data_IF_628297417923
#
_entry.id   IF_628297417923
#
_cell.length_a   1.000
_cell.length_b   1.000
_cell.length_c   1.000
_cell.angle_alpha   90.00
_cell.angle_beta   90.00
_cell.angle_gamma   90.00
#
_symmetry.space_group_name_H-M   'P 1'
#
loop_
_entity.id
_entity.type
_entity.pdbx_description
1 polymer ?
#
# COMPACT_ATOMS: atom_id res chain seq x y z
N UNK A 1 -15.61 -33.04 13.88
CA UNK A 1 -15.34 -31.28 13.94
C UNK A 1 -13.42 -31.95 14.21
N UNK A 2 -13.07 -31.35 12.58
CA UNK A 2 -11.66 -31.32 12.43
C UNK A 2 -11.01 -30.09 12.95
N UNK A 3 -9.93 -30.23 13.60
CA UNK A 3 -9.09 -29.67 14.74
C UNK A 3 -7.82 -29.03 13.18
N UNK A 4 -8.13 -27.80 12.80
CA UNK A 4 -7.18 -27.57 11.75
C UNK A 4 -6.05 -27.07 12.90
N UNK A 5 -5.05 -27.88 12.45
CA UNK A 5 -3.21 -27.55 13.07
C UNK A 5 -3.24 -26.14 11.99
N UNK A 6 -3.09 -25.20 12.48
CA UNK A 6 -2.94 -23.81 12.19
C UNK A 6 -1.27 -23.52 12.22
N UNK A 7 -1.19 -23.43 10.71
CA UNK A 7 0.93 -23.34 10.76
C UNK A 7 0.93 -21.94 11.61
N UNK A 8 2.54 -21.58 11.03
CA UNK A 8 2.91 -20.62 12.70
C UNK A 8 2.15 -19.20 12.21
N UNK A 9 1.51 -18.94 13.47
CA UNK A 9 1.47 -17.37 13.54
C UNK A 9 -0.06 -16.75 12.84
N UNK A 10 -0.84 -17.44 12.40
CA UNK A 10 -2.03 -16.96 11.81
C UNK A 10 -2.87 -15.67 12.93
N UNK A 11 -3.02 -14.34 12.25
CA UNK A 11 -3.64 -13.52 13.61
C UNK A 11 -5.00 -13.37 13.22
N UNK A 12 -5.75 -13.41 14.58
CA UNK A 12 -7.19 -13.34 14.61
C UNK A 12 -7.38 -11.22 15.12
N UNK A 13 -7.96 -10.87 14.01
CA UNK A 13 -8.22 -9.30 14.41
C UNK A 13 -9.54 -8.73 13.27
N UNK A 14 -9.11 -7.18 13.20
CA UNK A 14 -10.40 -6.85 12.76
C UNK A 14 -9.60 -5.71 11.36
N UNK A 15 -10.62 -5.74 10.14
CA UNK A 15 -9.91 -4.85 9.07
C UNK A 15 -11.28 -4.10 8.93
N UNK A 16 -10.89 -2.64 8.78
CA UNK A 16 -11.78 -1.65 8.28
C UNK A 16 -12.19 -1.75 7.33
N UNK A 17 -13.44 -2.19 6.50
CA UNK A 17 -13.90 -1.96 5.08
C UNK A 17 -14.57 -0.40 4.81
N UNK A 18 -15.50 -0.42 3.16
CA UNK A 18 -15.99 0.59 3.39
C UNK A 18 -17.57 0.70 3.42
N UNK A 19 -17.90 1.26 4.12
CA UNK A 19 -19.51 1.69 4.20
C UNK A 19 -20.20 3.00 3.84
N UNK A 20 -21.01 3.33 2.99
CA UNK A 20 -21.24 4.53 2.61
C UNK A 20 -22.16 5.06 3.63
N UNK A 21 -21.34 6.73 3.66
CA UNK A 21 -22.76 7.55 4.70
C UNK A 21 -23.64 8.48 4.24
N UNK A 22 -23.37 8.13 2.87
CA UNK A 22 -24.81 8.86 2.40
C UNK A 22 -24.97 7.99 0.89
N UNK A 23 -26.12 8.53 0.20
CA UNK A 23 -26.09 8.02 -1.16
C UNK A 23 -25.27 8.79 -2.55
N UNK A 24 -24.38 9.82 -1.96
CA UNK A 24 -23.66 10.55 -3.20
C UNK A 24 -22.17 9.43 -3.24
N UNK A 25 -21.70 9.64 -4.36
CA UNK A 25 -20.26 8.83 -4.83
C UNK A 25 -19.41 9.44 -3.83
N UNK A 26 -18.70 8.19 -3.27
CA UNK A 26 -17.49 8.37 -2.42
C UNK A 26 -16.48 9.33 -2.44
N UNK A 27 -16.61 10.15 -1.74
CA UNK A 27 -15.43 11.57 -1.55
C UNK A 27 -14.20 11.15 -0.23
N UNK A 28 -13.12 11.84 0.20
CA UNK A 28 -12.10 12.26 0.68
C UNK A 28 -11.52 13.46 0.53
N UNK A 29 -11.63 14.44 1.63
CA UNK A 29 -10.99 15.77 1.05
C UNK A 29 -9.58 15.73 1.65
N UNK A 30 -8.57 16.04 0.87
CA UNK A 30 -7.25 15.57 1.29
C UNK A 30 -6.91 16.91 1.80
N UNK A 31 -7.49 18.20 1.57
CA UNK A 31 -6.88 19.74 1.47
C UNK A 31 -8.37 19.82 2.64
N UNK A 32 -8.12 21.18 2.96
CA UNK A 32 -9.34 21.99 3.44
C UNK A 32 -10.51 21.60 2.94
N UNK A 33 -11.57 20.61 3.21
CA UNK A 33 -13.08 20.77 2.75
C UNK A 33 -13.84 22.53 2.58
N UNK A 34 -14.80 22.65 1.78
CA UNK A 34 -15.23 23.97 1.56
C UNK A 34 -16.18 23.83 2.94
N UNK A 35 -16.47 24.70 3.24
CA UNK A 35 -17.00 25.45 4.74
C UNK A 35 -18.81 24.90 5.00
N UNK A 36 -18.85 23.96 5.58
CA UNK A 36 -20.09 23.24 5.95
C UNK A 36 -20.15 21.74 5.04
N UNK A 37 -18.72 21.55 4.05
CA UNK A 37 -18.76 20.01 3.94
C UNK A 37 -18.10 19.17 4.39
N UNK A 38 -18.68 18.04 5.12
CA UNK A 38 -17.53 16.95 5.79
C UNK A 38 -16.51 16.51 5.19
N UNK A 39 -15.76 16.20 5.30
CA UNK A 39 -14.52 15.84 5.04
C UNK A 39 -14.30 14.63 4.31
N UNK A 40 -14.84 13.44 4.06
CA UNK A 40 -15.75 12.46 3.74
C UNK A 40 -16.88 12.34 4.23
N UNK A 41 -17.44 11.20 3.07
CA UNK A 41 -18.59 10.44 3.06
C UNK A 41 -18.52 9.03 3.49
N UNK A 42 -17.39 8.79 3.35
CA UNK A 42 -16.60 7.34 3.58
C UNK A 42 -16.58 6.92 5.03
N UNK A 43 -17.78 5.88 5.10
CA UNK A 43 -17.44 5.22 6.56
C UNK A 43 -16.69 4.28 7.06
N UNK A 44 -16.38 3.18 8.04
CA UNK A 44 -15.95 2.34 8.10
C UNK A 44 -16.96 1.11 8.96
N UNK A 45 -16.75 0.03 7.76
CA UNK A 45 -17.29 -1.27 8.09
C UNK A 45 -16.48 -2.52 9.28
N UNK A 46 -16.14 -2.68 10.24
CA UNK A 46 -15.49 -3.20 11.33
C UNK A 46 -15.64 -4.54 10.68
N UNK A 47 -14.67 -5.90 10.33
CA UNK A 47 -15.20 -7.19 10.16
C UNK A 47 -13.74 -7.66 10.39
N UNK A 48 -14.30 -8.86 11.70
CA UNK A 48 -13.12 -10.14 11.93
C UNK A 48 -12.73 -10.71 11.03
N UNK A 49 -11.39 -10.80 10.63
CA UNK A 49 -10.15 -11.54 9.96
C UNK A 49 -9.14 -12.61 10.30
N UNK A 50 -9.15 -13.24 9.67
CA UNK A 50 -7.66 -13.90 9.85
C UNK A 50 -6.70 -13.81 8.80
N UNK A 51 -5.55 -13.00 9.49
CA UNK A 51 -4.76 -13.02 8.29
C UNK A 51 -3.37 -13.95 8.21
N UNK A 52 -3.72 -14.78 7.24
CA UNK A 52 -2.32 -15.63 7.20
C UNK A 52 -0.97 -15.55 6.76
N UNK A 53 -0.10 -16.07 8.17
CA UNK A 53 1.10 -15.77 7.87
C UNK A 53 1.98 -16.22 6.74
N UNK A 54 2.82 -16.19 5.77
CA UNK A 54 3.47 -16.46 4.83
C UNK A 54 4.57 -16.47 5.16
N UNK A 55 5.34 -16.61 6.38
CA UNK A 55 6.33 -16.76 6.46
C UNK A 55 6.91 -18.04 6.17
N UNK A 56 8.42 -18.38 5.75
CA UNK A 56 8.67 -19.53 5.30
C UNK A 56 7.81 -20.10 3.69
N UNK A 57 7.05 -19.85 2.92
CA UNK A 57 5.89 -19.84 2.11
C UNK A 57 6.24 -18.54 1.08
N UNK A 58 7.01 -18.10 1.24
CA UNK A 58 7.04 -16.70 0.33
C UNK A 58 6.42 -16.90 -1.08
N UNK A 59 7.59 -18.21 -1.13
CA UNK A 59 7.37 -18.78 -2.83
C UNK A 59 5.75 -18.92 -3.09
N UNK A 60 4.95 -19.04 -2.04
CA UNK A 60 3.34 -19.38 -2.99
C UNK A 60 2.28 -18.12 -3.14
N UNK A 61 3.14 -16.69 -2.94
CA UNK A 61 2.36 -15.25 -3.64
C UNK A 61 3.49 -15.00 -4.58
N UNK A 62 3.02 -14.05 -5.32
CA UNK A 62 3.44 -13.72 -6.49
C UNK A 62 2.52 -12.09 -7.42
N UNK A 63 3.58 -11.29 -7.78
CA UNK A 63 2.65 -9.79 -8.27
C UNK A 63 1.85 -10.54 -9.16
N UNK A 64 1.95 -11.62 -10.09
CA UNK A 64 0.91 -11.75 -10.95
C UNK A 64 0.17 -12.47 -11.04
N UNK A 65 0.19 -13.40 -9.74
CA UNK A 65 -0.51 -14.50 -9.12
C UNK A 65 -1.46 -13.36 -8.06
N UNK A 66 -0.90 -13.64 -7.20
CA UNK A 66 -1.23 -12.74 -5.95
C UNK A 66 -1.63 -11.46 -5.91
N UNK A 67 -1.02 -10.73 -6.56
CA UNK A 67 -0.80 -9.06 -6.59
C UNK A 67 0.27 -8.60 -5.88
N UNK A 68 0.53 -9.47 -4.88
CA UNK A 68 2.10 -8.94 -3.82
C UNK A 68 2.88 -10.08 -4.19
N UNK A 69 4.23 -9.68 -3.35
CA UNK A 69 5.42 -10.39 -3.25
C UNK A 69 6.38 -9.96 -2.11
N UNK A 70 6.64 -10.64 -1.37
CA UNK A 70 8.18 -10.65 -0.61
C UNK A 70 9.23 -11.16 -1.15
N UNK A 71 10.25 -10.49 -0.80
CA UNK A 71 11.80 -10.62 -1.28
C UNK A 71 12.51 -9.29 -0.57
N UNK A 72 13.59 -10.91 -0.13
CA UNK A 72 15.10 -10.28 1.01
C UNK A 72 15.46 -9.22 -0.12
N UNK A 73 15.79 -8.24 -0.09
CA UNK A 73 16.83 -7.42 -0.11
C UNK A 73 17.33 -6.13 1.03
N UNK A 74 18.62 -6.67 0.92
CA UNK A 74 19.07 -5.63 2.14
C UNK A 74 19.76 -4.34 1.44
N UNK A 75 18.89 -3.47 2.13
CA UNK A 75 19.46 -1.70 1.77
C UNK A 75 20.83 -1.03 1.98
N UNK A 76 21.21 0.02 1.42
CA UNK A 76 22.25 0.37 2.42
C UNK A 76 21.95 1.79 2.85
N UNK A 77 20.83 1.85 2.40
CA UNK A 77 19.77 2.75 2.81
C UNK A 77 19.20 2.50 4.60
N UNK A 78 19.57 2.60 5.41
CA UNK A 78 18.94 1.96 7.29
C UNK A 78 18.52 3.06 7.93
N UNK A 79 18.45 4.67 7.77
CA UNK A 79 18.05 5.61 8.49
C UNK A 79 16.61 6.26 7.93
N UNK A 80 16.63 6.55 6.71
CA UNK A 80 16.00 6.89 5.66
C UNK A 80 15.35 8.67 5.98
N UNK A 81 16.54 9.10 7.11
CA UNK A 81 16.39 10.70 7.83
C UNK A 81 16.52 11.67 6.62
N UNK A 82 17.20 11.29 5.59
CA UNK A 82 17.70 12.11 3.80
C UNK A 82 17.79 12.16 2.57
N UNK A 83 16.64 13.19 2.91
CA UNK A 83 15.96 12.98 1.04
C UNK A 83 16.48 13.06 0.37
N UNK A 84 17.91 13.16 0.12
CA UNK A 84 19.01 13.62 -0.61
C UNK A 84 19.61 11.27 -1.00
N UNK A 85 19.78 11.24 0.33
CA UNK A 85 20.43 9.74 0.56
C UNK A 85 19.06 8.69 -0.12
N UNK A 86 17.64 8.85 0.32
CA UNK A 86 16.85 8.23 -0.13
C UNK A 86 17.33 8.38 -1.67
N UNK A 87 17.47 9.30 -2.71
CA UNK A 87 16.97 9.63 -3.75
C UNK A 87 18.38 8.96 -4.74
N UNK A 88 19.29 8.97 -3.76
CA UNK A 88 20.69 8.77 -4.90
C UNK A 88 21.21 7.48 -4.01
N UNK A 89 20.24 6.73 -3.70
CA UNK A 89 21.03 5.29 -2.75
C UNK A 89 19.68 4.16 -2.78
N UNK A 90 18.63 4.65 -2.33
CA UNK A 90 17.69 3.63 -2.39
C UNK A 90 17.06 3.54 -3.31
N UNK A 91 16.62 4.74 -4.42
CA UNK A 91 15.81 4.97 -5.42
C UNK A 91 16.61 3.83 -6.46
N UNK A 92 17.83 4.03 -6.55
CA UNK A 92 18.65 2.54 -7.34
C UNK A 92 18.34 1.25 -7.21
N UNK A 93 18.25 0.98 -5.69
CA UNK A 93 18.18 -0.52 -5.01
C UNK A 93 16.34 -0.74 -5.57
N UNK A 94 15.71 0.41 -5.35
CA UNK A 94 14.39 0.49 -5.90
C UNK A 94 14.08 -0.55 -7.49
N UNK A 95 15.07 0.74 -8.30
CA UNK A 95 15.07 0.36 -9.62
C UNK A 95 15.33 -1.01 -10.15
N UNK A 96 16.26 -2.18 -9.43
CA UNK A 96 16.98 -2.75 -9.83
C UNK A 96 16.28 -3.94 -9.18
N UNK A 97 15.34 -3.90 -7.52
CA UNK A 97 14.41 -5.12 -7.48
C UNK A 97 13.73 -4.90 -8.12
N UNK A 98 12.66 -4.03 -9.32
CA UNK A 98 11.91 -3.70 -10.08
C UNK A 98 12.03 -4.82 -11.12
N UNK A 99 13.51 -4.46 -11.55
CA UNK A 99 14.30 -4.80 -13.00
C UNK A 99 14.09 -6.56 -12.46
N UNK A 100 14.31 -6.72 -11.58
CA UNK A 100 14.53 -8.52 -11.10
C UNK A 100 13.26 -9.09 -11.00
N UNK A 101 12.39 -8.55 -9.69
CA UNK A 101 11.09 -9.77 -9.27
C UNK A 101 9.53 -9.06 -10.31
N UNK A 102 9.77 -8.07 -11.22
CA UNK A 102 8.59 -7.57 -11.90
C UNK A 102 9.01 -7.34 -13.08
N UNK A 103 9.86 -7.80 -13.74
CA UNK A 103 10.93 -7.90 -15.07
C UNK A 103 10.69 -6.35 -15.74
N UNK A 104 10.73 -5.28 -15.24
CA UNK A 104 10.65 -3.96 -15.38
C UNK A 104 11.62 -3.98 -16.42
N UNK A 105 10.92 -2.67 -17.44
CA UNK A 105 12.05 -2.63 -18.95
C UNK A 105 12.33 -1.16 -17.90
N UNK A 106 11.56 -0.24 -18.00
CA UNK A 106 11.19 0.74 -17.43
C UNK A 106 10.55 1.08 -15.80
N UNK A 107 11.33 2.14 -15.44
CA UNK A 107 11.26 2.60 -14.09
C UNK A 107 10.91 3.42 -13.50
N UNK A 108 9.70 4.17 -13.44
CA UNK A 108 9.31 5.80 -12.89
C UNK A 108 8.69 5.62 -11.75
N UNK A 109 9.81 6.53 -10.62
CA UNK A 109 9.53 6.58 -9.11
C UNK A 109 8.84 8.10 -8.81
N UNK A 110 7.83 8.35 -8.60
CA UNK A 110 7.31 9.54 -8.36
C UNK A 110 6.66 9.92 -7.06
N UNK A 111 6.87 8.84 -6.23
CA UNK A 111 7.25 9.49 -5.23
C UNK A 111 7.67 9.01 -4.13
N UNK A 112 7.89 8.98 -2.58
CA UNK A 112 7.66 7.91 -1.53
C UNK A 112 6.87 8.89 -0.19
N UNK A 113 6.48 7.76 0.98
CA UNK A 113 5.87 8.27 1.79
C UNK A 113 6.95 7.19 3.03
N UNK A 114 7.38 8.19 4.22
CA UNK A 114 8.01 7.50 5.19
C UNK A 114 6.74 7.91 6.53
N UNK A 115 6.68 6.92 6.89
CA UNK A 115 5.47 7.12 7.93
C UNK A 115 6.26 6.29 9.71
N UNK A 116 6.19 7.52 10.11
CA UNK A 116 7.26 7.03 11.80
C UNK A 116 6.21 7.82 12.35
N UNK A 117 6.19 6.67 14.04
CA UNK A 117 5.54 7.82 15.06
C UNK A 117 6.27 9.13 15.40
N UNK A 118 5.40 10.11 15.79
CA UNK A 118 5.91 11.16 15.79
C UNK A 118 6.63 10.96 17.76
N UNK A 119 7.96 11.16 17.70
CA UNK A 119 8.17 11.35 18.96
C UNK A 119 7.40 12.38 19.89
N UNK A 120 7.62 12.45 21.22
CA UNK A 120 6.67 13.42 22.50
C UNK A 120 7.31 14.78 21.93
N UNK A 121 8.65 14.76 21.19
CA UNK A 121 9.28 15.79 20.89
C UNK A 121 8.63 16.80 19.78
N UNK A 122 8.30 16.07 18.38
CA UNK A 122 8.25 16.18 17.40
C UNK A 122 6.94 17.08 17.65
N UNK A 123 5.50 16.46 18.75
CA UNK A 123 4.43 16.48 18.89
C UNK A 123 4.71 18.48 19.42
N UNK A 124 5.19 18.99 20.10
CA UNK A 124 5.51 20.30 20.78
C UNK A 124 5.98 21.23 19.24
N UNK A 125 6.55 21.26 18.73
CA UNK A 125 7.13 21.96 17.34
C UNK A 125 6.44 21.63 15.83
N UNK A 126 5.28 21.19 15.58
CA UNK A 126 4.63 21.20 14.68
C UNK A 126 3.61 22.06 14.64
N UNK A 127 3.89 23.16 14.78
CA UNK A 127 3.17 24.83 14.40
C UNK A 127 3.32 24.97 13.17
N UNK A 128 4.27 24.44 12.47
CA UNK A 128 4.35 24.70 10.88
C UNK A 128 3.36 24.07 10.27
N UNK A 129 2.35 25.24 9.79
CA UNK A 129 1.29 24.37 8.82
C UNK A 129 1.66 23.90 7.57
N UNK A 130 3.21 23.69 7.00
CA UNK A 130 3.75 23.49 5.87
C UNK A 130 3.89 21.65 5.82
N UNK A 131 4.07 21.33 7.32
CA UNK A 131 4.88 19.80 7.76
C UNK A 131 3.56 18.99 7.87
N UNK A 132 2.98 18.46 7.12
CA UNK A 132 1.46 17.43 7.18
C UNK A 132 2.11 16.65 8.08
N UNK A 133 1.19 16.70 9.03
CA UNK A 133 1.27 15.67 10.31
C UNK A 133 1.51 14.43 10.24
N UNK A 134 2.58 13.68 10.60
CA UNK A 134 3.59 12.31 10.31
C UNK A 134 1.97 11.07 10.61
N UNK A 135 1.81 10.44 9.40
CA UNK A 135 0.63 9.83 8.83
C UNK A 135 1.47 8.41 9.45
N UNK A 136 0.31 8.22 10.63
CA UNK A 136 0.85 6.52 10.93
C UNK A 136 0.21 6.05 10.10
N UNK A 137 0.48 4.41 10.18
CA UNK A 137 -0.53 3.61 9.43
C UNK A 137 -1.42 3.17 8.70
N UNK A 138 -2.22 3.26 7.67
CA UNK A 138 -3.85 3.36 7.63
C UNK A 138 -3.96 2.01 6.85
N UNK A 139 -5.27 2.20 8.52
CA UNK A 139 -6.19 1.43 8.85
C UNK A 139 -7.40 0.57 8.18
N UNK A 140 -7.76 1.24 7.56
CA UNK A 140 -8.87 1.39 6.27
C UNK A 140 -7.93 0.55 5.20
N UNK A 141 -9.14 -0.81 4.48
CA UNK A 141 -9.24 -1.48 3.61
C UNK A 141 -8.80 -0.44 2.30
N UNK A 142 -7.82 -0.48 1.62
CA UNK A 142 -8.07 0.24 0.38
C UNK A 142 -6.99 -0.54 -0.61
N UNK A 143 -6.70 -0.06 -2.25
CA UNK A 143 -5.87 0.18 -3.34
C UNK A 143 -5.95 1.39 -3.91
N UNK A 144 -4.41 1.85 -3.85
CA UNK A 144 -3.94 3.12 -3.60
C UNK A 144 -4.95 4.12 -5.30
N UNK A 145 -4.76 3.16 -6.10
CA UNK A 145 -5.45 3.61 -7.69
C UNK A 145 -6.44 2.73 -8.43
N UNK A 146 -7.22 3.98 -8.44
CA UNK A 146 -8.25 3.11 -9.44
C UNK A 146 -7.78 3.03 -10.96
N UNK A 147 -8.77 2.32 -11.76
CA UNK A 147 -7.84 1.80 -13.28
C UNK A 147 -7.57 3.08 -13.94
N UNK A 148 -8.59 4.31 -14.07
CA UNK A 148 -8.80 5.74 -14.71
C UNK A 148 -7.65 6.46 -13.84
N UNK A 149 -7.17 6.59 -12.69
CA UNK A 149 -6.29 6.84 -11.89
C UNK A 149 -5.02 6.60 -12.41
N UNK A 150 -4.84 4.80 -12.70
CA UNK A 150 -3.17 4.59 -12.47
C UNK A 150 -3.40 5.17 -14.29
N UNK A 151 -4.08 5.35 -15.59
CA UNK A 151 -3.54 5.89 -16.48
C UNK A 151 -3.49 7.39 -16.67
N UNK A 152 -3.98 8.12 -15.94
CA UNK A 152 -3.77 9.19 -15.37
C UNK A 152 -2.69 9.47 -14.78
N UNK A 153 -1.82 9.03 -14.33
CA UNK A 153 -0.28 9.20 -13.31
C UNK A 153 0.63 9.01 -14.56
N UNK A 154 0.15 8.13 -15.37
CA UNK A 154 1.25 7.75 -16.88
C UNK A 154 1.11 9.29 -17.24
N UNK A 155 -0.21 9.41 -17.67
CA UNK A 155 0.14 10.96 -18.73
C UNK A 155 0.74 12.24 -17.68
N UNK A 156 0.37 12.29 -16.28
CA UNK A 156 0.67 13.61 -15.52
C UNK A 156 2.39 13.13 -15.28
N UNK A 157 2.97 12.17 -15.62
CA UNK A 157 4.49 11.98 -15.21
C UNK A 157 5.09 11.83 -16.47
N UNK A 158 4.82 11.17 -17.44
CA UNK A 158 5.58 10.62 -18.44
C UNK A 158 4.93 11.72 -19.70
N UNK A 159 4.56 12.69 -19.34
CA UNK A 159 3.93 13.49 -20.91
C UNK A 159 4.14 13.37 -21.97
N UNK A 160 4.46 13.59 -22.55
CA UNK A 160 5.13 13.54 -24.50
C UNK A 160 4.99 11.99 -24.31
N UNK A 161 5.55 11.39 -23.75
CA UNK A 161 6.06 9.16 -24.31
C UNK A 161 4.41 8.85 -23.22
N UNK A 162 3.47 9.30 -22.28
CA UNK A 162 2.40 8.75 -22.14
C UNK A 162 1.72 7.64 -23.16
N UNK A 163 1.14 8.18 -24.47
CA UNK A 163 0.49 7.68 -25.14
C UNK A 163 1.57 6.29 -25.60
N UNK A 164 2.87 6.22 -25.77
CA UNK A 164 3.29 5.14 -26.18
C UNK A 164 3.56 4.44 -25.32
N UNK A 165 3.97 4.58 -24.41
CA UNK A 165 3.80 3.42 -22.88
C UNK A 165 2.31 2.89 -22.73
N UNK A 166 1.46 3.41 -22.54
CA UNK A 166 0.28 3.01 -22.93
C UNK A 166 -0.50 2.27 -23.21
N UNK A 167 0.60 2.22 -24.84
CA UNK A 167 -0.13 1.17 -25.35
C UNK A 167 0.54 -0.56 -25.10
N UNK A 168 1.61 -0.39 -24.25
CA UNK A 168 2.52 -1.57 -23.59
C UNK A 168 1.75 -1.73 -22.36
N UNK A 169 2.29 -3.19 -21.82
CA UNK A 169 1.54 -3.58 -20.56
C UNK A 169 2.47 -2.25 -19.36
N UNK A 170 2.01 -1.83 -18.47
CA UNK A 170 2.00 -1.12 -17.33
C UNK A 170 1.55 -1.45 -16.17
N UNK A 171 2.50 -0.68 -15.18
CA UNK A 171 1.84 -1.00 -13.88
C UNK A 171 2.36 -0.04 -12.79
N UNK A 172 1.66 0.38 -11.61
CA UNK A 172 1.86 0.17 -10.59
C UNK A 172 1.93 -0.18 -9.47
N UNK A 173 3.55 -0.58 -8.98
CA UNK A 173 3.92 -1.32 -7.78
C UNK A 173 4.72 -0.40 -6.76
N UNK A 174 3.76 -0.67 -6.11
CA UNK A 174 4.40 0.27 -4.24
C UNK A 174 5.38 -0.50 -4.12
N UNK A 175 6.97 -0.23 -3.84
CA UNK A 175 7.93 -1.00 -2.67
C UNK A 175 8.16 -0.20 -1.66
N UNK A 176 7.23 -1.45 -0.41
CA UNK A 176 7.16 -1.23 0.77
C UNK A 176 8.10 -1.77 1.36
N UNK A 177 9.03 -0.64 2.43
CA UNK A 177 10.29 -1.86 3.21
C UNK A 177 9.95 -1.01 4.94
N UNK A 178 10.10 -1.90 5.86
CA UNK A 178 10.25 -1.55 7.61
C UNK A 178 11.32 -1.07 7.24
N UNK A 179 11.62 0.34 8.51
CA UNK A 179 12.61 0.92 8.94
C UNK A 179 13.08 0.57 10.26
N UNK A 180 14.18 0.36 10.69
CA UNK A 180 15.55 0.23 11.71
C UNK A 180 14.75 -1.42 12.04
N UNK A 181 13.59 -1.50 12.40
CA UNK A 181 13.29 -2.62 13.07
C UNK A 181 12.16 -3.81 12.50
N UNK A 182 12.50 -4.91 12.56
CA UNK A 182 11.42 -5.40 12.65
C UNK A 182 9.81 -5.38 12.58
N UNK A 183 9.24 -5.40 12.28
CA UNK A 183 7.45 -4.65 12.39
C UNK A 183 6.92 -6.11 13.14
N UNK A 184 6.63 -4.96 14.35
CA UNK A 184 5.84 -5.34 15.64
C UNK A 184 4.42 -5.07 15.76
N UNK A 185 4.33 -3.77 15.55
CA UNK A 185 2.76 -3.48 16.21
C UNK A 185 2.61 -2.75 14.63
N UNK A 186 1.02 -2.54 14.56
CA UNK A 186 0.62 -2.68 12.91
C UNK A 186 1.03 -3.18 11.76
N UNK A 187 0.93 -4.18 11.16
CA UNK A 187 1.91 -4.52 10.12
C UNK A 187 0.87 -4.84 9.52
N UNK A 188 1.91 -5.30 8.00
CA UNK A 188 1.15 -4.76 6.62
C UNK A 188 0.31 -6.01 6.61
N UNK A 189 -0.89 -6.04 6.68
CA UNK A 189 -2.20 -7.22 5.76
C UNK A 189 -2.38 -6.47 3.93
N UNK A 190 -2.13 -7.83 3.28
CA UNK A 190 -2.38 -7.62 1.75
C UNK A 190 -2.77 -9.18 1.41
N UNK A 191 -4.44 -8.40 0.39
CA UNK A 191 -5.11 -9.39 0.48
C UNK A 191 -4.72 -10.17 -0.90
N UNK A 192 -4.89 -11.05 -1.48
CA UNK A 192 -4.95 -12.67 -2.74
C UNK A 192 -5.88 -11.73 -3.82
N UNK A 193 -5.43 -11.10 -5.02
CA UNK A 193 -6.20 -10.84 -6.02
C UNK A 193 -7.34 -11.72 -6.42
N UNK A 194 -7.38 -13.15 -6.13
CA UNK A 194 -7.57 -14.35 -6.56
C UNK A 194 -9.09 -14.66 -6.13
N UNK A 195 -9.41 -13.82 -4.47
CA UNK A 195 -9.86 -13.59 -3.47
C UNK A 195 -11.15 -12.54 -3.89
N UNK A 196 -10.63 -11.63 -4.87
CA UNK A 196 -11.46 -10.15 -4.93
C UNK A 196 -12.69 -10.56 -6.22
N UNK A 197 -13.66 -9.71 -5.85
CA UNK A 197 -14.88 -9.96 -6.59
C UNK A 197 -14.56 -8.33 -7.56
N UNK A 198 -13.57 -8.01 -8.46
CA UNK A 198 -13.57 -6.24 -8.64
C UNK A 198 -14.70 -5.57 -8.87
N UNK A 199 -16.00 -6.34 -9.59
CA UNK A 199 -17.41 -5.87 -9.96
C UNK A 199 -18.11 -5.45 -8.88
N UNK A 200 -18.10 -5.67 -7.67
CA UNK A 200 -18.55 -5.63 -6.30
C UNK A 200 -17.69 -5.05 -4.85
N UNK A 201 -16.61 -5.61 -4.79
CA UNK A 201 -15.71 -5.28 -3.82
C UNK A 201 -15.21 -3.69 -4.25
N UNK A 202 -14.75 -3.65 -5.02
CA UNK A 202 -14.09 -1.98 -5.54
C UNK A 202 -15.17 -0.88 -5.64
N UNK A 203 -14.85 0.00 -4.66
CA UNK A 203 -15.54 1.36 -5.12
C UNK A 203 -15.05 2.54 -5.06
N UNK A 204 -14.96 3.21 -6.48
CA UNK A 204 -14.15 4.24 -6.43
C UNK A 204 -14.46 5.06 -5.84
N UNK A 205 -13.56 5.75 -4.83
CA UNK A 205 -13.54 7.23 -4.10
C UNK A 205 -12.18 7.97 -4.78
N UNK A 206 -13.09 9.52 -4.49
CA UNK A 206 -12.33 10.33 -4.93
C UNK A 206 -11.39 10.85 -3.83
N UNK A 207 -10.14 11.19 -4.50
CA UNK A 207 -9.38 12.13 -2.88
C UNK A 207 -9.19 13.58 -3.64
N UNK A 208 -9.63 14.41 -3.28
CA UNK A 208 -9.81 15.69 -3.26
C UNK A 208 -8.92 16.50 -3.06
N UNK A 209 -8.13 17.07 -3.91
CA UNK A 209 -6.90 18.06 -2.76
C UNK A 209 -6.99 19.15 -3.63
N UNK A 210 -6.02 20.67 -2.98
CA UNK A 210 -6.44 22.11 -3.72
C UNK A 210 -6.60 22.37 -4.93
N UNK A 211 -5.46 21.15 -5.73
CA UNK A 211 -5.09 22.07 -7.17
C UNK A 211 -5.66 20.72 -8.08
N UNK A 212 -5.52 19.54 -7.40
CA UNK A 212 -5.91 18.50 -8.23
C UNK A 212 -6.95 17.38 -7.95
N UNK A 213 -7.52 16.42 -8.56
CA UNK A 213 -8.33 15.60 -7.63
C UNK A 213 -7.19 14.07 -7.98
N UNK A 214 -7.14 13.06 -7.23
CA UNK A 214 -7.02 11.80 -7.60
C UNK A 214 -8.21 10.60 -7.15
N UNK A 215 -7.90 9.51 -7.53
CA UNK A 215 -8.97 8.41 -7.09
C UNK A 215 -8.70 6.86 -6.56
N UNK A 216 -8.78 6.55 -5.57
CA UNK A 216 -8.73 4.96 -5.01
C UNK A 216 -9.80 4.37 -4.66
N UNK A 217 -9.29 3.22 -4.86
CA UNK A 217 -10.58 2.02 -4.53
C UNK A 217 -11.19 2.08 -2.87
N UNK A 218 -11.50 2.43 -1.94
CA UNK A 218 -12.43 1.66 -0.91
C UNK A 218 -12.58 0.36 -1.32
N UNK A 219 -12.84 -0.12 -0.51
CA UNK A 219 -13.38 -2.08 -0.84
C UNK A 219 -13.82 -2.12 0.33
N UNK A 220 -15.13 -2.89 -0.32
CA UNK A 220 -16.82 -3.72 0.76
C UNK A 220 -16.09 -5.09 1.17
N UNK A 221 -16.82 -5.24 2.27
CA UNK A 221 -16.33 -6.71 2.78
C UNK A 221 -16.84 -7.96 2.03
N UNK A 222 -15.66 -8.76 1.61
CA UNK A 222 -16.47 -10.04 0.92
C UNK A 222 -15.88 -10.98 1.77
N UNK A 223 -16.29 -12.10 2.15
CA UNK A 223 -15.69 -13.62 3.31
C UNK A 223 -14.98 -14.10 2.62
N UNK A 224 -15.00 -13.97 1.55
CA UNK A 224 -14.17 -14.84 1.06
C UNK A 224 -12.80 -14.56 0.29
N UNK A 225 -12.38 -12.67 0.64
CA UNK A 225 -11.42 -12.34 0.93
C UNK A 225 -10.14 -13.28 1.55
N UNK A 226 -9.10 -13.39 1.30
CA UNK A 226 -7.85 -14.02 1.48
C UNK A 226 -7.01 -12.97 2.11
N UNK A 227 -6.64 -13.19 3.29
CA UNK A 227 -6.10 -11.90 3.80
C UNK A 227 -3.91 -12.52 4.35
N UNK A 228 -2.95 -12.02 3.78
CA UNK A 228 -1.77 -12.20 4.32
C UNK A 228 -0.83 -11.74 5.09
N UNK A 229 0.11 -11.85 5.54
CA UNK A 229 1.12 -10.96 6.05
C UNK A 229 2.37 -11.12 6.09
N UNK A 230 3.75 -11.08 6.60
CA UNK A 230 4.58 -11.72 6.81
C UNK A 230 5.07 -11.43 8.43
N UNK A 231 5.07 -12.46 9.00
CA UNK A 231 5.46 -12.36 10.43
C UNK A 231 7.04 -11.90 10.88
N UNK A 232 7.13 -10.90 11.57
CA UNK A 232 8.44 -10.48 11.82
C UNK A 232 9.31 -9.81 10.59
N UNK A 233 8.97 -9.41 9.67
CA UNK A 233 9.37 -8.81 8.29
C UNK A 233 9.81 -7.40 9.05
N UNK A 234 11.45 -8.03 8.42
CA UNK A 234 12.64 -7.54 9.19
C UNK A 234 13.16 -6.28 7.68
N UNK A 235 14.10 -5.09 8.21
CA UNK A 235 14.58 -4.24 7.31
C UNK A 235 15.10 -4.51 5.49
N UNK A 236 15.49 -5.48 6.01
CA UNK A 236 16.18 -6.53 4.81
C UNK A 236 15.37 -6.97 3.63
N UNK A 237 14.04 -6.77 4.41
CA UNK A 237 12.94 -7.50 3.71
C UNK A 237 11.80 -6.62 3.25
N UNK A 238 11.43 -6.74 1.53
CA UNK A 238 10.98 -5.76 0.97
C UNK A 238 9.11 -6.50 1.32
N UNK A 239 8.13 -6.35 0.72
CA UNK A 239 6.95 -6.27 0.29
C UNK A 239 6.61 -5.55 -1.06
N UNK A 240 6.44 -5.95 -2.21
CA UNK A 240 5.67 -5.22 -3.49
C UNK A 240 4.26 -5.47 -3.78
N UNK A 241 3.56 -4.37 -3.88
CA UNK A 241 2.33 -3.99 -3.76
C UNK A 241 1.92 -3.84 -4.83
N UNK A 242 1.31 -4.64 -5.86
CA UNK A 242 0.10 -4.04 -6.84
C UNK A 242 -0.40 -3.25 -6.77
N UNK A 243 -0.76 -2.46 -7.18
CA UNK A 243 -1.53 -0.99 -7.18
C UNK A 243 -2.50 -1.27 -7.90
N UNK A 244 -1.95 -1.46 -9.40
CA UNK A 244 -2.66 -1.22 -10.64
C UNK A 244 -1.71 -2.56 -11.75
N UNK A 245 -2.32 -3.04 -12.57
CA UNK A 245 -2.09 -4.01 -13.51
C UNK A 245 -2.77 -3.35 -14.83
N UNK A 246 -2.24 -2.87 -16.38
CA UNK A 246 -2.99 -3.18 -17.66
C UNK A 246 -3.08 -4.38 -18.05
N UNK A 247 -2.74 -5.58 -17.83
CA UNK A 247 -2.77 -7.17 -17.95
C UNK A 247 -4.14 -7.49 -17.27
N UNK A 248 -4.87 -7.54 -18.04
CA UNK A 248 -6.00 -8.50 -17.79
C UNK A 248 -6.02 -10.01 -17.44
N UNK A 249 -4.88 -10.82 -17.80
CA UNK A 249 -4.76 -12.18 -17.33
C UNK A 249 -4.28 -12.46 -16.23
N UNK A 250 -3.97 -11.09 -15.27
CA UNK A 250 -2.64 -11.51 -14.13
C UNK A 250 -3.66 -10.73 -12.88
N UNK A 251 -3.28 -10.65 -12.04
CA UNK A 251 -3.65 -10.20 -10.85
C UNK A 251 -3.60 -8.65 -11.06
N UNK A 252 -4.29 -8.07 -10.68
CA UNK A 252 -4.15 -6.38 -11.34
C UNK A 252 -3.94 -5.56 -9.98
N UNK A 253 -4.30 -5.73 -9.02
CA UNK A 253 -3.88 -5.09 -7.50
C UNK A 253 -4.54 -5.93 -6.45
N UNK A 254 -3.96 -4.90 -5.39
CA UNK A 254 -4.07 -5.90 -4.28
C UNK A 254 -4.70 -4.85 -2.87
N UNK A 255 -5.55 -5.28 -2.46
CA UNK A 255 -6.45 -4.56 -1.20
C UNK A 255 -5.46 -4.61 -0.12
N UNK A 256 -5.09 -3.44 0.60
CA UNK A 256 -4.13 -3.77 1.48
C UNK A 256 -4.73 -2.78 2.73
N UNK A 257 -4.07 -3.01 3.94
CA UNK A 257 -4.48 -1.93 5.63
C UNK A 257 -3.01 -2.25 6.42
N UNK A 258 -2.52 -1.73 7.47
CA UNK A 258 -2.29 -1.89 7.98
C UNK A 258 -3.42 -2.39 9.33
N UNK A 259 -2.74 -3.34 10.37
CA UNK A 259 -4.26 -3.95 11.22
C UNK A 259 -3.09 -4.15 12.69
N UNK A 260 -3.99 -4.29 13.65
CA UNK A 260 -3.82 -4.41 14.65
C UNK A 260 -3.60 -5.87 15.24
N UNK A 261 -2.43 -5.94 15.15
CA UNK A 261 -2.02 -7.44 15.86
C UNK A 261 -1.20 -7.03 17.84
N UNK A 262 -2.42 -7.85 18.22
CA UNK A 262 -2.81 -7.21 19.98
C UNK A 262 -1.89 -8.65 20.24
N UNK A 263 -0.88 -10.02 20.10
CA UNK A 263 0.01 -10.48 20.21
C UNK A 263 1.04 -10.26 20.07
N UNK A 264 1.53 -8.91 19.82
CA UNK A 264 2.87 -8.11 19.88
C UNK A 264 3.41 -7.53 20.87
N UNK A 265 4.50 -7.62 21.84
CA UNK A 265 4.90 -7.04 23.13
C UNK A 265 4.44 -5.51 23.05
N UNK A 266 4.23 -4.84 24.51
CA UNK A 266 3.72 -3.41 24.16
C UNK A 266 5.00 -2.83 24.24
N UNK A 267 6.33 -3.24 24.53
CA UNK A 267 7.20 -2.56 24.55
C UNK A 267 8.36 -2.60 23.40
N UNK A 268 7.36 -3.70 22.37
CA UNK A 268 8.22 -3.25 20.85
C UNK A 268 8.28 -2.35 20.73
N UNK A 269 9.32 -1.72 19.26
CA UNK A 269 9.20 -1.13 19.01
C UNK A 269 8.39 -0.31 18.06
N UNK A 270 7.48 0.65 17.83
CA UNK A 270 6.41 1.25 17.08
C UNK A 270 7.04 0.83 15.58
N UNK A 271 6.29 0.71 14.11
CA UNK A 271 6.35 0.08 13.36
C UNK A 271 6.82 1.80 12.22
N UNK A 272 8.05 1.57 11.97
CA UNK A 272 8.37 2.64 11.06
C UNK A 272 8.52 2.20 9.46
N UNK A 273 7.90 2.63 8.40
CA UNK A 273 8.35 2.39 6.79
C UNK A 273 8.51 3.38 6.13
N UNK A 274 8.77 3.15 5.06
CA UNK A 274 9.04 3.87 3.60
C UNK A 274 7.78 2.58 3.00
N UNK A 275 6.99 3.90 2.02
CA UNK A 275 6.72 3.69 0.36
C UNK A 275 6.91 4.21 -0.33
N UNK A 276 7.65 3.64 -1.73
CA UNK A 276 7.84 4.08 -2.32
C UNK A 276 7.06 3.98 -4.13
N UNK A 277 6.47 4.91 -4.55
CA UNK A 277 5.45 4.35 -5.44
C UNK A 277 5.93 5.11 -7.64
N UNK A 278 5.74 3.60 -8.07
CA UNK A 278 6.62 3.30 -8.88
C UNK A 278 5.27 3.26 -10.48
N UNK A 279 5.45 3.73 -11.29
CA UNK A 279 5.60 3.14 -12.98
C UNK A 279 6.24 1.78 -12.96
N UNK A 280 5.66 1.28 -13.85
CA UNK A 280 6.50 -0.08 -14.29
C UNK A 280 5.90 -0.21 -15.59
N UNK A 281 7.03 -0.30 -16.35
CA UNK A 281 6.64 -0.37 -17.70
C UNK A 281 7.59 -1.34 -18.39
N UNK A 282 6.73 -2.45 -19.47
CA UNK A 282 7.38 -3.62 -20.18
C UNK A 282 8.43 -3.18 -21.29
N UNK A 283 8.34 -2.41 -21.66
CA UNK A 283 8.85 -1.25 -22.75
C UNK A 283 9.85 -0.60 -22.30
N UNK A 284 10.82 0.41 -22.87
CA UNK A 284 11.49 1.54 -22.81
C UNK A 284 10.73 2.64 -23.43
#
# INVERSE_FOLDING_TARGET
MTIEVHAPRDVHTTLNYFTPLTDEPPYMYVSEPPTSVPRTNVGSDIHPVVIHDVRNKEDTVGLDTTGFQFVKYPSAEKLFEDEERVRNVYYPEVEEILKKYAAAKRVFIFDHTIRRHPTQHEKVTSTNSDKTPQRGPVQRVHVDQTYTAAEERVRLHLGDEAERLLKGRYRIINVWRPILNPVAHNPLAVADYRSLDPERDLVPTRHIYANREGSTFAVRHNPNHKWYYLSDQTPDEVTLIKCFDSDLDKARLTPHSAFQDNTSPKDAPQRQSIEVRVLVFDAE
#
